data_IF_197715901212
#
_entry.id   IF_197715901212
#
_cell.length_a   1.000
_cell.length_b   1.000
_cell.length_c   1.000
_cell.angle_alpha   90.00
_cell.angle_beta   90.00
_cell.angle_gamma   90.00
#
_symmetry.space_group_name_H-M   'P 1'
#
loop_
_entity.id
_entity.type
_entity.pdbx_description
1 polymer ?
#
# COMPACT_ATOMS: atom_id res chain seq x y z
N UNK A 1 0.90 -13.21 -3.80
CA UNK A 1 0.69 -11.99 -4.15
C UNK A 1 -0.45 -10.92 -3.01
N UNK A 2 -1.52 -10.79 -3.90
CA UNK A 2 -2.43 -10.57 -2.90
C UNK A 2 -2.70 -10.81 -1.68
N UNK A 3 -2.88 -12.36 -1.70
CA UNK A 3 -3.02 -12.79 -0.47
C UNK A 3 -1.89 -12.78 0.70
N UNK A 4 -0.81 -12.55 0.45
CA UNK A 4 0.48 -12.21 0.96
C UNK A 4 1.16 -10.86 1.69
N UNK A 5 0.24 -10.18 0.49
CA UNK A 5 -0.08 -8.34 1.55
C UNK A 5 -1.33 -8.38 2.37
N UNK A 6 -2.20 -9.21 1.79
CA UNK A 6 -3.15 -8.86 2.77
C UNK A 6 -2.68 -9.96 4.58
N UNK A 7 -2.15 -10.79 4.65
CA UNK A 7 -1.83 -11.32 5.63
C UNK A 7 -0.63 -10.45 6.51
N UNK A 8 -0.03 -9.21 5.47
CA UNK A 8 1.07 -8.87 5.92
C UNK A 8 0.52 -7.66 6.82
N UNK A 9 -0.37 -7.38 6.02
CA UNK A 9 -1.37 -6.19 6.69
C UNK A 9 -2.28 -6.02 8.03
N UNK A 10 -2.60 -7.56 7.97
CA UNK A 10 -3.64 -7.82 9.69
C UNK A 10 -2.43 -7.25 10.46
N UNK A 11 -1.08 -7.65 10.63
CA UNK A 11 -0.64 -7.04 11.45
C UNK A 11 0.03 -5.69 11.90
N UNK A 12 -0.55 -5.07 10.78
CA UNK A 12 -0.26 -3.29 10.68
C UNK A 12 -0.65 -3.08 11.08
N UNK A 13 -0.79 -1.63 11.68
CA UNK A 13 -1.67 -0.38 11.55
C UNK A 13 -1.93 0.30 10.81
N UNK A 14 -2.76 -0.21 10.26
CA UNK A 14 -3.42 0.24 8.91
C UNK A 14 -5.04 -0.26 8.44
N UNK A 15 -5.72 0.51 8.00
CA UNK A 15 -7.20 0.72 8.18
C UNK A 15 -7.35 -0.01 6.94
N UNK A 16 -6.40 0.23 5.64
CA UNK A 16 -7.10 -0.28 4.41
C UNK A 16 -5.58 0.21 3.32
N UNK A 17 -5.63 -1.15 2.38
CA UNK A 17 -4.01 -1.06 1.75
C UNK A 17 -4.96 -1.41 0.18
N UNK A 18 -4.49 -0.51 -0.78
CA UNK A 18 -4.62 -0.95 -1.50
C UNK A 18 -3.49 -0.88 -2.86
N UNK A 19 -3.38 -1.70 -4.42
CA UNK A 19 -2.52 -1.39 -5.07
C UNK A 19 -3.16 -0.35 -6.46
N UNK A 20 -2.29 0.29 -6.43
CA UNK A 20 -2.41 1.21 -8.13
C UNK A 20 -1.74 1.31 -9.03
N UNK A 21 -1.87 2.14 -10.04
CA UNK A 21 -0.87 2.35 -10.97
C UNK A 21 -0.70 1.41 -11.85
N UNK A 22 0.36 0.84 -12.39
CA UNK A 22 0.95 -0.17 -13.22
C UNK A 22 0.67 -1.34 -12.48
N UNK A 23 0.96 -1.82 -11.21
CA UNK A 23 0.69 -3.05 -10.37
C UNK A 23 -1.08 -3.43 -10.74
N UNK A 24 -2.26 -2.38 -10.25
CA UNK A 24 -3.50 -2.17 -10.66
C UNK A 24 -3.48 -3.16 -12.54
N UNK A 25 -2.87 -2.44 -13.23
CA UNK A 25 -3.11 -3.13 -14.59
C UNK A 25 -2.57 -4.20 -15.18
N UNK A 26 -1.99 -4.96 -14.49
CA UNK A 26 -1.82 -6.34 -14.85
C UNK A 26 -0.21 -5.68 -16.27
N UNK A 27 0.19 -4.95 -16.09
CA UNK A 27 1.22 -4.25 -17.38
C UNK A 27 2.38 -4.03 -16.74
N UNK A 28 2.54 -4.73 -15.38
CA UNK A 28 3.83 -4.84 -14.52
C UNK A 28 5.14 -5.94 -15.61
N UNK A 29 5.98 -5.03 -16.13
CA UNK A 29 7.05 -5.83 -15.44
C UNK A 29 7.73 -6.23 -14.90
N UNK A 30 9.11 -7.03 -15.52
CA UNK A 30 9.64 -7.72 -14.31
C UNK A 30 10.31 -6.66 -13.19
N UNK A 31 10.65 -5.81 -14.19
CA UNK A 31 11.53 -4.31 -13.42
C UNK A 31 10.64 -3.31 -12.69
N UNK A 32 9.10 -3.12 -12.76
CA UNK A 32 8.44 -2.72 -12.34
C UNK A 32 8.29 -2.85 -10.76
N UNK A 33 8.23 -1.49 -10.55
CA UNK A 33 8.13 -0.87 -8.60
C UNK A 33 6.32 -1.04 -8.16
N UNK A 34 6.29 -2.02 -7.12
CA UNK A 34 4.70 -2.12 -6.40
C UNK A 34 4.36 -0.62 -6.09
N UNK A 35 3.50 0.15 -6.76
CA UNK A 35 2.51 1.04 -5.64
C UNK A 35 1.64 0.37 -4.92
N UNK A 36 2.11 0.80 -3.55
CA UNK A 36 0.80 0.81 -2.67
C UNK A 36 0.34 1.95 -1.61
N UNK A 37 -0.85 1.99 -1.83
CA UNK A 37 -1.52 2.95 -1.15
C UNK A 37 -2.12 2.78 0.20
N UNK A 38 -1.83 2.91 1.63
CA UNK A 38 -2.30 2.96 2.75
C UNK A 38 -3.02 3.88 3.33
N UNK A 39 -4.05 3.55 4.16
CA UNK A 39 -4.76 4.54 4.96
C UNK A 39 -4.66 3.51 6.58
N UNK A 40 -3.32 4.82 6.85
CA UNK A 40 -3.13 4.37 8.27
C UNK A 40 -3.80 4.72 9.16
N UNK A 41 -3.62 3.45 10.49
CA UNK A 41 -4.70 3.47 11.66
C UNK A 41 -4.01 4.57 12.68
N UNK A 42 -3.89 5.37 12.70
CA UNK A 42 -3.08 6.60 14.11
C UNK A 42 -3.75 6.21 15.45
N UNK A 43 -4.37 5.72 15.11
CA UNK A 43 -5.07 5.01 16.53
C UNK A 43 -4.74 3.85 17.18
N UNK A 44 -4.37 2.92 16.55
CA UNK A 44 -3.14 1.40 16.04
C UNK A 44 -2.34 1.50 16.58
N UNK A 45 -1.55 3.35 16.16
CA UNK A 45 -0.26 3.28 16.61
C UNK A 45 0.65 3.47 15.59
N UNK A 46 -0.02 3.79 14.29
CA UNK A 46 0.59 4.58 12.98
C UNK A 46 1.65 5.49 13.38
N UNK A 47 2.80 5.10 12.71
CA UNK A 47 3.73 6.33 12.68
C UNK A 47 4.65 6.64 12.26
N UNK A 48 5.79 7.53 11.42
CA UNK A 48 6.80 7.40 10.79
C UNK A 48 7.24 6.16 10.33
N UNK A 49 8.06 5.80 11.57
CA UNK A 49 8.62 4.72 11.84
C UNK A 49 8.05 3.65 11.38
N UNK A 50 6.99 3.26 12.09
CA UNK A 50 6.26 2.38 10.75
C UNK A 50 5.99 2.42 9.68
N UNK A 51 5.86 3.30 9.32
CA UNK A 51 5.73 3.74 7.85
C UNK A 51 6.97 3.03 6.75
N UNK A 52 7.88 3.58 7.44
CA UNK A 52 9.14 3.32 6.68
C UNK A 52 9.84 1.85 6.78
N UNK A 53 9.32 1.29 8.15
CA UNK A 53 9.43 0.10 8.10
C UNK A 53 8.78 -1.20 7.73
N UNK A 54 7.41 -0.48 7.29
CA UNK A 54 6.86 -1.40 6.71
C UNK A 54 6.88 -1.29 5.16
N UNK A 55 7.64 -0.10 4.30
CA UNK A 55 7.99 0.15 3.20
C UNK A 55 9.63 -1.38 2.82
N UNK A 56 10.39 -0.81 3.91
CA UNK A 56 11.78 -2.08 4.25
C UNK A 56 10.64 -3.50 3.72
N UNK A 57 10.24 -3.83 4.80
CA UNK A 57 9.76 -4.83 4.81
C UNK A 57 8.89 -5.62 3.90
N UNK A 58 7.91 -4.65 3.23
CA UNK A 58 7.44 -5.20 1.80
C UNK A 58 8.24 -5.40 0.91
N UNK A 59 9.30 -4.38 0.60
CA UNK A 59 9.96 -4.68 -0.63
C UNK A 59 11.21 -6.07 -0.80
N UNK A 60 11.28 -6.25 0.89
CA UNK A 60 12.00 -7.52 1.23
C UNK A 60 11.02 -8.82 0.77
N UNK A 61 9.72 -8.51 1.10
CA UNK A 61 8.50 -9.54 1.08
C UNK A 61 8.26 -9.97 -0.53
N UNK A 62 8.26 -8.80 -1.19
CA UNK A 62 8.02 -9.25 -2.70
C UNK A 62 8.98 -9.19 -3.67
N UNK A 63 10.55 -9.10 -2.44
CA UNK A 63 11.77 -9.04 -3.24
C UNK A 63 11.83 -7.76 -5.06
N UNK A 64 10.56 -7.43 -4.85
CA UNK A 64 11.03 -5.62 -5.56
C UNK A 64 10.64 -4.35 -4.74
N UNK A 65 11.37 -3.61 -5.41
CA UNK A 65 11.10 -2.22 -4.62
C UNK A 65 9.57 -2.23 -4.96
N UNK A 66 8.83 -1.14 -3.59
CA UNK A 66 7.41 -1.05 -3.40
C UNK A 66 7.88 0.71 -2.98
N UNK A 67 6.75 1.36 -4.04
CA UNK A 67 6.45 2.74 -3.31
C UNK A 67 5.74 2.74 -2.44
N UNK A 68 5.50 2.69 -1.46
CA UNK A 68 4.53 2.85 -0.13
C UNK A 68 4.09 4.51 -0.13
N UNK A 69 2.53 4.35 -0.08
CA UNK A 69 2.10 5.55 -0.53
C UNK A 69 0.73 5.89 1.19
N UNK A 70 1.07 6.98 1.77
CA UNK A 70 0.03 7.63 2.74
C UNK A 70 -0.91 7.95 2.11
N UNK A 71 -2.55 7.35 2.10
CA UNK A 71 -3.76 8.07 1.58
C UNK A 71 -3.93 9.80 2.20
N UNK A 72 -3.29 9.73 3.33
CA UNK A 72 -3.41 11.40 4.23
C UNK A 72 -2.34 12.37 3.90
N UNK A 73 -1.19 11.60 2.90
CA UNK A 73 -0.27 12.46 2.32
C UNK A 73 -0.45 12.77 0.59
N UNK A 74 -1.31 12.63 0.46
CA UNK A 74 -1.71 12.39 -1.13
C UNK A 74 -2.46 13.83 -1.04
N UNK A 75 -1.85 14.67 -2.51
CA UNK A 75 -1.95 15.96 -3.00
C UNK A 75 -3.74 15.65 -3.46
N UNK A 76 -4.65 16.73 -2.99
CA UNK A 76 -5.68 17.03 -3.63
C UNK A 76 -6.27 16.33 -5.02
N UNK A 77 -5.22 16.85 -6.03
CA UNK A 77 -5.30 16.92 -7.52
C UNK A 77 -4.96 15.42 -8.19
N UNK A 78 -4.14 14.62 -7.13
CA UNK A 78 -3.96 13.17 -7.52
C UNK A 78 -4.48 11.81 -6.91
N UNK A 79 -5.17 12.59 -5.93
CA UNK A 79 -6.10 12.22 -5.29
C UNK A 79 -7.38 11.04 -6.33
N UNK A 80 -7.80 11.71 -7.04
CA UNK A 80 -9.02 11.70 -7.91
C UNK A 80 -8.74 10.47 -9.19
N UNK A 81 -7.28 10.51 -9.63
CA UNK A 81 -6.60 9.74 -10.39
C UNK A 81 -6.46 8.23 -9.83
N UNK A 82 -5.92 8.33 -8.53
CA UNK A 82 -5.13 6.58 -8.02
C UNK A 82 -6.69 6.19 -7.37
N UNK A 83 -7.87 7.20 -6.59
CA UNK A 83 -9.17 6.77 -6.37
C UNK A 83 -9.83 5.85 -7.63
N UNK A 84 -9.48 5.80 -8.83
CA UNK A 84 -10.27 5.48 -10.23
C UNK A 84 -9.69 3.90 -10.79
N UNK A 85 -8.35 3.99 -10.49
CA UNK A 85 -7.54 2.86 -10.48
C UNK A 85 -6.88 1.94 -9.40
N UNK A 86 -7.11 2.31 -8.57
CA UNK A 86 -6.93 1.56 -6.93
C UNK A 86 -7.94 0.35 -7.08
N UNK A 87 -6.94 -0.75 -6.32
CA UNK A 87 -7.84 -1.86 -6.23
C UNK A 87 -7.53 -2.34 -4.63
N UNK A 88 -8.89 -2.63 -4.19
CA UNK A 88 -8.55 -2.66 -2.73
C UNK A 88 -7.67 -4.04 -2.18
N UNK A 89 -7.11 -4.36 -1.82
CA UNK A 89 -5.96 -5.52 -1.34
C UNK A 89 -5.85 -6.11 0.72
N UNK A 90 -6.66 -5.09 1.00
CA UNK A 90 -6.59 -5.37 2.64
C UNK A 90 -7.77 -4.23 3.03
N UNK A 91 -8.66 -4.52 3.86
CA UNK A 91 -9.56 -3.81 4.79
C UNK A 91 -9.73 -4.19 5.85
N UNK A 92 -9.21 -3.83 7.23
CA UNK A 92 -9.39 -4.36 8.76
C UNK A 92 -10.91 -4.36 9.04
N UNK A 93 -11.36 -5.66 9.23
CA UNK A 93 -12.85 -5.55 9.09
C UNK A 93 -12.71 -4.94 10.94
N UNK A 94 -13.93 -4.56 10.94
CA UNK A 94 -14.52 -3.87 12.06
C UNK A 94 -14.81 -4.77 12.80
#
# INVERSE_FOLDING_TARGET
MFSELASYFQHQPVKRAYVFGSTARVEQTPESDIDILVELDYEDGADFYRFLDMQEQLSALLHKKVDLVSANGLSPFVKPYIDREKQLIYEKNA
#
